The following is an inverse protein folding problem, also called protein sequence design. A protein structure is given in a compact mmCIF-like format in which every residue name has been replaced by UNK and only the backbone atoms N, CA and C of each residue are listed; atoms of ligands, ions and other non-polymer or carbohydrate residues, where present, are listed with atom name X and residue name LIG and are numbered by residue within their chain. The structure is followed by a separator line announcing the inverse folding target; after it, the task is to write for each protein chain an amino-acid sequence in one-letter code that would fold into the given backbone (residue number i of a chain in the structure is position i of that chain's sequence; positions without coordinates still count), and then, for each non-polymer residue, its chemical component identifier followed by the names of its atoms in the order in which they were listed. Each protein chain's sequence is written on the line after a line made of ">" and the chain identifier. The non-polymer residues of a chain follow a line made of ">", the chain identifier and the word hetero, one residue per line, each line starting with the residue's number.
data_IF_246586960771
#
_entry.id   IF_246586960771
#
_cell.length_a   1.000
_cell.length_b   1.000
_cell.length_c   1.000
_cell.angle_alpha   90.00
_cell.angle_beta   90.00
_cell.angle_gamma   90.00
#
_symmetry.space_group_name_H-M   'P 1'
#
loop_
_entity.id
_entity.type
_entity.pdbx_description
1 polymer ?
#
# COMPACT_ATOMS: atom_id res chain seq x y z
N UNK A 1 6.70 10.92 -2.77
CA UNK A 1 6.73 11.83 -4.12
C UNK A 1 6.98 12.99 -4.27
N UNK A 2 7.46 14.16 -5.07
CA UNK A 2 7.75 15.57 -5.18
C UNK A 2 5.91 15.95 -5.76
N UNK A 3 5.36 17.00 -5.16
CA UNK A 3 4.08 17.32 -5.73
C UNK A 3 4.31 18.69 -5.57
N UNK A 4 3.40 19.71 -6.22
CA UNK A 4 3.25 20.74 -6.18
C UNK A 4 2.04 21.29 -5.34
N UNK A 5 2.27 21.82 -4.28
CA UNK A 5 1.37 21.85 -3.10
C UNK A 5 1.13 23.03 -3.16
N UNK A 6 -0.11 24.03 -2.09
CA UNK A 6 0.20 24.88 -1.50
C UNK A 6 0.09 24.97 -0.10
N UNK A 7 1.12 25.51 0.48
CA UNK A 7 1.37 25.54 1.92
C UNK A 7 1.05 26.55 2.19
N UNK A 8 0.76 26.25 3.51
CA UNK A 8 0.10 27.64 4.34
C UNK A 8 0.91 27.52 5.63
N UNK A 9 1.42 28.78 6.53
CA UNK A 9 2.40 28.87 7.52
C UNK A 9 2.39 30.35 7.72
N UNK A 10 2.10 30.24 9.21
CA UNK A 10 1.33 31.46 9.77
C UNK A 10 1.16 32.97 8.82
N UNK A 11 -0.37 32.13 8.32
CA UNK A 11 -0.97 33.15 7.40
C UNK A 11 -0.49 33.61 6.25
N UNK A 12 0.52 32.83 5.85
CA UNK A 12 0.82 33.07 4.27
C UNK A 12 0.64 31.81 3.85
N UNK A 13 0.30 32.32 2.18
CA UNK A 13 0.42 30.88 1.48
C UNK A 13 1.43 30.83 0.42
N UNK A 14 1.79 29.76 0.58
CA UNK A 14 3.24 29.78 -1.17
C UNK A 14 3.14 28.14 -1.54
N UNK A 15 2.72 28.87 -3.18
CA UNK A 15 3.03 26.93 -4.07
C UNK A 15 4.45 26.78 -3.81
N UNK A 16 4.92 25.49 -3.57
CA UNK A 16 5.93 24.96 -3.93
C UNK A 16 6.35 23.97 -4.18
N UNK A 17 7.57 23.00 -4.78
CA UNK A 17 7.45 21.78 -4.06
C UNK A 17 7.88 21.11 -3.24
N UNK A 18 7.13 19.88 -2.78
CA UNK A 18 6.93 19.26 -1.49
C UNK A 18 7.53 17.65 -1.27
N UNK A 19 7.71 16.65 -0.83
CA UNK A 19 7.98 15.94 -0.70
C UNK A 19 6.50 15.28 0.05
N UNK A 20 5.79 14.80 -0.50
CA UNK A 20 4.14 13.92 -0.11
C UNK A 20 4.39 12.21 -0.39
N UNK A 21 4.05 11.72 0.61
CA UNK A 21 3.54 10.69 1.16
C UNK A 21 3.15 9.74 -0.04
N UNK A 22 2.78 8.23 -0.40
CA UNK A 22 2.18 7.98 -1.94
C UNK A 22 1.07 7.22 -0.78
N UNK A 23 0.36 6.79 -0.56
CA UNK A 23 -0.88 6.00 0.37
C UNK A 23 -2.02 5.51 -1.12
N UNK A 24 -1.87 4.51 -0.92
CA UNK A 24 -3.30 3.70 -1.51
C UNK A 24 -3.72 3.05 -1.33
N UNK A 25 -5.22 2.02 -1.74
CA UNK A 25 -5.45 1.02 -1.38
C UNK A 25 -4.62 -0.04 -1.84
N UNK A 26 -4.45 -1.39 -0.87
CA UNK A 26 -3.87 -2.51 -1.28
C UNK A 26 -5.50 -3.65 -1.15
N UNK A 27 -5.44 -4.22 -2.13
CA UNK A 27 -6.43 -5.49 -1.70
C UNK A 27 -5.57 -6.95 -1.02
N UNK A 28 -6.08 -7.60 -0.10
CA UNK A 28 -5.34 -8.63 -0.30
C UNK A 28 -6.35 -10.00 -0.69
N UNK A 29 -6.55 -10.80 -1.69
CA UNK A 29 -6.91 -12.21 -2.24
C UNK A 29 -6.12 -12.94 -2.05
N UNK A 30 -6.67 -14.40 -1.28
CA UNK A 30 -6.42 -15.54 -0.10
C UNK A 30 -7.28 -16.06 -0.86
N UNK A 31 -6.19 -17.01 -2.30
CA UNK A 31 -7.01 -18.13 -2.99
C UNK A 31 -8.46 -17.59 -3.86
N UNK A 32 -8.21 -16.27 -3.93
CA UNK A 32 -9.72 -15.44 -4.65
C UNK A 32 -10.03 -15.18 -4.00
N UNK A 33 -10.18 -14.98 -2.65
CA UNK A 33 -11.38 -14.56 -1.79
C UNK A 33 -11.50 -13.22 -0.80
N UNK A 34 -11.61 -12.39 -1.47
CA UNK A 34 -11.66 -10.63 -0.95
C UNK A 34 -11.01 -11.43 1.18
N UNK A 35 -9.77 -10.42 1.28
CA UNK A 35 -9.63 -10.77 3.10
C UNK A 35 -9.90 -9.09 3.98
N UNK A 36 -8.86 -8.16 3.19
CA UNK A 36 -8.72 -7.02 3.55
C UNK A 36 -8.45 -6.22 2.76
N UNK A 37 -8.65 -4.94 2.78
CA UNK A 37 -7.99 -3.81 2.05
C UNK A 37 -6.97 -2.95 3.14
N UNK A 38 -6.07 -2.51 3.19
CA UNK A 38 -4.90 -1.60 3.82
C UNK A 38 -4.35 -0.20 2.82
N UNK A 39 -4.30 0.52 3.56
CA UNK A 39 -4.03 1.57 2.73
C UNK A 39 -2.43 1.48 3.41
N UNK A 40 -1.66 1.90 2.04
CA UNK A 40 0.06 1.75 2.28
C UNK A 40 1.25 2.02 1.04
N UNK A 41 2.30 2.27 1.32
CA UNK A 41 2.74 2.53 0.19
C UNK A 41 3.05 1.78 -0.98
N UNK A 42 2.96 2.50 -2.50
CA UNK A 42 3.10 1.26 -3.23
C UNK A 42 4.35 1.00 -3.61
N UNK A 43 4.94 0.91 -2.48
CA UNK A 43 6.37 -0.03 -2.77
C UNK A 43 6.71 -1.30 -1.95
N UNK A 44 7.30 -2.19 -2.30
CA UNK A 44 7.89 -3.36 -1.00
C UNK A 44 6.37 -4.40 -1.08
N UNK A 45 5.59 -3.91 -2.32
CA UNK A 45 4.11 -4.74 -1.90
C UNK A 45 3.83 -6.52 -1.67
N UNK A 46 5.25 -7.09 -1.85
CA UNK A 46 5.19 -9.23 -1.70
C UNK A 46 5.70 -8.91 -0.65
N UNK A 47 6.47 -8.29 0.02
CA UNK A 47 7.19 -8.41 1.39
C UNK A 47 6.00 -7.64 2.32
N UNK A 48 5.52 -7.06 1.89
CA UNK A 48 3.73 -6.33 2.81
C UNK A 48 2.95 -7.38 2.72
N UNK A 49 3.26 -8.29 1.87
CA UNK A 49 2.15 -9.63 1.92
C UNK A 49 2.38 -10.64 2.93
N UNK A 50 3.59 -11.06 2.91
CA UNK A 50 4.02 -11.94 3.45
C UNK A 50 4.34 -11.20 5.38
N UNK A 51 4.68 -9.79 5.44
CA UNK A 51 4.95 -9.18 6.53
C UNK A 51 3.39 -9.68 7.52
N UNK A 52 2.18 -8.65 6.69
CA UNK A 52 0.78 -8.78 6.82
C UNK A 52 -0.09 -10.19 7.60
N UNK A 53 0.52 -10.87 6.53
CA UNK A 53 -0.06 -12.44 6.68
C UNK A 53 0.19 -12.97 7.73
N UNK A 54 1.56 -13.45 8.27
CA UNK A 54 2.83 -13.56 9.30
C UNK A 54 1.75 -12.57 10.48
N UNK A 55 1.75 -11.76 10.37
CA UNK A 55 1.10 -10.65 12.02
C UNK A 55 -0.20 -10.80 12.31
N UNK A 56 -0.61 -11.33 11.23
CA UNK A 56 -2.53 -11.61 11.35
C UNK A 56 -3.05 -12.89 11.31
N UNK A 57 -1.41 -13.87 11.78
CA UNK A 57 -1.56 -15.05 11.76
C UNK A 57 -2.55 -16.21 11.09
N UNK A 58 -2.36 -15.16 9.33
CA UNK A 58 -3.31 -15.85 8.47
C UNK A 58 -2.18 -17.25 7.94
N UNK A 59 -1.40 -17.01 8.34
CA UNK A 59 -0.12 -18.05 8.09
C UNK A 59 0.73 -18.20 8.81
N UNK A 60 1.07 -19.62 9.23
CA UNK A 60 1.99 -19.86 10.40
C UNK A 60 3.35 -19.60 10.34
N UNK A 61 4.26 -19.95 9.30
CA UNK A 61 5.43 -20.51 8.31
C UNK A 61 5.40 -19.06 7.19
N UNK A 62 6.72 -18.17 6.50
CA UNK A 62 6.30 -18.13 5.22
C UNK A 62 6.18 -18.66 4.31
N UNK A 63 6.50 -20.13 4.27
CA UNK A 63 6.54 -21.15 2.67
C UNK A 63 4.95 -21.51 3.30
N UNK A 64 3.75 -21.07 3.64
CA UNK A 64 2.71 -21.53 3.29
C UNK A 64 2.02 -20.52 2.88
N UNK A 65 2.86 -19.06 2.50
CA UNK A 65 1.97 -18.51 1.60
C UNK A 65 2.74 -18.22 0.44
N UNK A 66 2.05 -17.65 -1.11
CA UNK A 66 2.84 -17.88 -2.10
C UNK A 66 1.93 -16.25 -2.61
N UNK A 67 2.73 -15.79 -3.09
CA UNK A 67 2.47 -13.99 -3.49
C UNK A 67 2.44 -14.66 -5.26
N UNK A 68 1.04 -14.90 -5.74
CA UNK A 68 1.23 -15.05 -7.07
C UNK A 68 1.13 -14.13 -7.79
N UNK A 69 0.44 -13.06 -8.02
CA UNK A 69 0.99 -11.60 -8.23
C UNK A 69 0.53 -10.35 -7.59
N UNK A 70 1.09 -9.57 -8.25
CA UNK A 70 0.83 -8.20 -7.86
C UNK A 70 0.05 -7.04 -8.80
N UNK A 71 -1.21 -6.90 -9.13
CA UNK A 71 -1.58 -6.38 -9.90
C UNK A 71 -2.30 -4.75 -9.38
N UNK A 72 -1.41 -3.94 -10.34
CA UNK A 72 -1.86 -2.26 -10.35
C UNK A 72 -2.79 -1.88 -11.28
N UNK A 73 -3.92 -1.30 -10.39
CA UNK A 73 -4.76 -0.22 -11.03
C UNK A 73 -4.60 0.96 -11.06
N UNK A 74 -5.42 1.67 -11.73
CA UNK A 74 -5.77 3.57 -11.42
C UNK A 74 -6.12 3.73 -9.74
N UNK A 75 -6.99 2.72 -8.77
CA UNK A 75 -7.10 3.05 -8.07
C UNK A 75 -6.45 2.61 -6.53
N UNK A 76 -5.48 1.75 -6.95
CA UNK A 76 -4.76 0.78 -6.26
C UNK A 76 -4.10 -0.44 -6.36
N UNK A 77 -3.56 -1.66 -5.90
CA UNK A 77 -3.35 -2.73 -6.20
C UNK A 77 -3.96 -3.62 -5.15
N UNK A 78 -3.89 -5.09 -6.10
CA UNK A 78 -4.87 -6.21 -5.57
C UNK A 78 -3.16 -6.81 -5.53
N UNK A 79 -3.27 -7.81 -4.10
CA UNK A 79 -2.29 -9.18 -3.88
C UNK A 79 -3.19 -10.26 -4.14
N UNK A 80 -2.47 -11.09 -4.41
CA UNK A 80 -3.39 -12.54 -4.99
C UNK A 80 -2.08 -13.85 -4.78
#
# INVERSE_FOLDING_TARGET
>A
MVRTVVRHRGGRNATVQDMVAAEMPVAFHYNGVPFAVMMATPEDLEDFAFGFSLSEGIVDQPQDLRVVAVETFLEGASLQ
#
